data_IF_533045907662
#
_entry.id   IF_533045907662
#
_cell.length_a   1.000
_cell.length_b   1.000
_cell.length_c   1.000
_cell.angle_alpha   90.00
_cell.angle_beta   90.00
_cell.angle_gamma   90.00
#
_symmetry.space_group_name_H-M   'P 1'
#
loop_
_entity.id
_entity.type
_entity.pdbx_description
1 polymer ?
#
# COMPACT_ATOMS: atom_id res chain seq x y z
N UNK A 1 29.98 14.81 -10.41
CA UNK A 1 29.12 13.32 -10.25
C UNK A 1 28.11 14.10 -10.06
N UNK A 2 27.00 14.02 -10.96
CA UNK A 2 25.03 14.47 -10.59
C UNK A 2 24.71 12.90 -9.89
N UNK A 3 24.01 13.09 -9.14
CA UNK A 3 23.72 11.88 -8.04
C UNK A 3 21.89 12.37 -8.36
N UNK A 4 21.12 11.10 -8.46
CA UNK A 4 19.80 10.97 -8.46
C UNK A 4 19.72 11.20 -7.19
N UNK A 5 18.44 11.87 -6.99
CA UNK A 5 17.65 12.58 -5.71
C UNK A 5 16.45 11.58 -5.50
N UNK A 6 16.13 10.73 -4.03
CA UNK A 6 14.98 10.11 -4.43
C UNK A 6 14.63 11.29 -3.21
N UNK A 7 12.80 10.78 -3.14
CA UNK A 7 12.24 11.12 -2.14
C UNK A 7 11.43 9.72 -1.42
N UNK A 8 11.39 10.03 -0.17
CA UNK A 8 10.47 8.85 0.39
C UNK A 8 9.44 9.22 1.44
N UNK A 9 8.28 8.83 0.61
CA UNK A 9 6.65 8.64 1.30
C UNK A 9 5.93 7.24 2.23
N UNK A 10 5.93 8.13 3.15
CA UNK A 10 5.42 7.21 3.59
C UNK A 10 3.80 6.68 3.95
N UNK A 11 3.04 5.99 3.83
CA UNK A 11 1.80 5.60 3.42
C UNK A 11 1.05 4.76 4.31
N UNK A 12 -0.32 5.20 4.99
CA UNK A 12 -1.20 4.58 5.83
C UNK A 12 -2.37 4.07 4.65
N UNK A 13 -2.06 2.44 5.13
CA UNK A 13 -3.40 1.96 4.65
C UNK A 13 -4.15 1.96 5.26
N UNK A 14 -5.68 2.17 4.90
CA UNK A 14 -6.98 1.83 5.55
C UNK A 14 -7.93 0.44 4.68
N UNK A 15 -8.48 0.10 5.71
CA UNK A 15 -9.59 -0.70 4.73
C UNK A 15 -11.23 -0.41 5.12
N UNK A 16 -12.17 0.22 4.36
CA UNK A 16 -13.20 0.72 4.66
C UNK A 16 -14.03 -0.15 5.72
N UNK A 17 -14.39 0.20 6.60
CA UNK A 17 -15.18 -0.72 7.57
C UNK A 17 -16.43 -1.46 7.29
N UNK A 18 -16.74 -2.04 5.90
CA UNK A 18 -17.57 -2.17 5.77
C UNK A 18 -18.54 -3.15 5.68
N UNK A 19 -17.89 -4.23 5.95
CA UNK A 19 -18.15 -5.47 6.57
C UNK A 19 -16.85 -6.83 7.66
N UNK A 20 -17.35 -7.02 8.83
CA UNK A 20 -16.35 -8.00 9.60
C UNK A 20 -15.90 -9.55 8.98
N UNK A 21 -16.03 -9.23 7.38
CA UNK A 21 -15.42 -10.68 6.79
C UNK A 21 -13.91 -10.51 7.34
N UNK A 22 -13.45 -11.32 7.95
CA UNK A 22 -11.98 -11.46 8.55
C UNK A 22 -10.87 -12.25 7.75
N UNK A 23 -11.67 -11.83 6.78
CA UNK A 23 -10.46 -12.20 5.02
C UNK A 23 -9.76 -11.32 4.19
N UNK A 24 -9.88 -10.20 4.52
CA UNK A 24 -9.09 -9.16 4.11
C UNK A 24 -7.35 -9.01 4.34
N UNK A 25 -7.24 -10.38 3.73
CA UNK A 25 -5.62 -10.10 3.73
C UNK A 25 -5.18 -9.09 3.52
N UNK A 26 -4.37 -8.42 4.11
CA UNK A 26 -3.15 -7.14 3.58
C UNK A 26 -2.13 -7.09 2.11
N UNK A 27 -2.26 -6.91 1.63
CA UNK A 27 -1.88 -6.88 0.03
C UNK A 27 0.02 -7.37 0.22
N UNK A 28 0.66 -8.64 -0.52
CA UNK A 28 1.60 -8.97 -0.34
C UNK A 28 2.75 -7.61 -0.92
N UNK A 29 3.99 -7.43 -0.37
CA UNK A 29 4.63 -6.13 -0.85
C UNK A 29 5.13 -6.34 -2.38
N UNK A 30 5.03 -7.42 -2.92
CA UNK A 30 4.48 -7.41 -4.11
C UNK A 30 3.37 -7.02 -4.98
N UNK A 31 2.50 -7.20 -4.78
CA UNK A 31 0.57 -7.01 -4.83
C UNK A 31 0.51 -5.66 -5.07
N UNK A 32 0.75 -5.31 -3.47
CA UNK A 32 1.11 -3.59 -3.35
C UNK A 32 1.90 -2.46 -4.15
N UNK A 33 3.28 -3.57 -5.05
CA UNK A 33 3.56 -2.40 -5.98
C UNK A 33 3.12 -2.51 -7.08
N UNK A 34 2.70 -4.04 -7.65
CA UNK A 34 1.86 -3.67 -8.92
C UNK A 34 0.59 -2.65 -8.53
N UNK A 35 0.19 -2.68 -7.64
CA UNK A 35 -1.62 -2.03 -7.45
C UNK A 35 -0.90 -0.34 -7.51
N UNK A 36 0.05 0.24 -7.32
CA UNK A 36 0.99 1.82 -7.12
C UNK A 36 1.05 1.65 -7.97
N UNK A 37 1.83 1.17 -9.24
CA UNK A 37 2.17 1.12 -10.97
C UNK A 37 0.60 1.43 -11.37
N UNK A 38 0.07 0.42 -11.66
CA UNK A 38 -1.05 0.64 -12.12
C UNK A 38 -1.95 1.59 -11.82
N UNK A 39 -2.18 2.31 -10.40
CA UNK A 39 -3.07 3.59 -10.37
C UNK A 39 -1.82 4.79 -11.04
N UNK A 40 -0.74 4.51 -10.97
CA UNK A 40 0.34 5.47 -11.68
C UNK A 40 -0.07 5.42 -13.06
N UNK A 41 -0.22 4.47 -13.92
CA UNK A 41 -0.23 4.30 -15.26
C UNK A 41 -1.97 4.44 -15.75
N UNK A 42 -3.09 4.13 -14.81
CA UNK A 42 -4.40 4.72 -14.68
C UNK A 42 -4.37 6.10 -14.72
N UNK A 43 -3.87 6.62 -13.61
CA UNK A 43 -3.87 8.50 -13.58
C UNK A 43 -3.29 8.93 -14.43
N UNK A 44 -1.68 8.41 -15.05
CA UNK A 44 -1.54 9.44 -15.75
C UNK A 44 -1.09 9.05 -17.21
N UNK A 45 -1.49 8.14 -17.82
CA UNK A 45 -1.05 6.95 -18.64
C UNK A 45 0.30 6.83 -18.73
N UNK A 46 0.77 6.37 -20.27
CA UNK A 46 1.55 5.90 -20.84
C UNK A 46 3.18 6.97 -20.26
N UNK A 47 2.74 8.05 -20.19
CA UNK A 47 3.52 9.05 -20.03
C UNK A 47 4.28 8.94 -17.90
N UNK A 48 3.81 7.92 -17.46
CA UNK A 48 3.94 7.97 -15.85
C UNK A 48 5.01 6.61 -16.24
N UNK A 49 4.65 5.73 -17.38
CA UNK A 49 5.66 4.40 -17.11
C UNK A 49 6.67 4.27 -16.17
N UNK A 50 7.86 5.49 -16.76
CA UNK A 50 8.85 5.70 -16.15
C UNK A 50 8.63 5.92 -14.52
N UNK A 51 8.06 6.44 -14.35
CA UNK A 51 7.75 7.22 -12.77
C UNK A 51 7.43 5.53 -12.11
N UNK A 52 6.31 5.16 -12.72
CA UNK A 52 5.92 3.93 -12.47
C UNK A 52 7.16 2.60 -12.01
N UNK A 53 8.03 2.58 -12.76
CA UNK A 53 8.82 1.26 -12.59
C UNK A 53 9.98 1.46 -11.96
N UNK A 54 9.91 3.06 -11.78
CA UNK A 54 11.44 3.25 -10.82
C UNK A 54 11.07 3.42 -8.96
N UNK A 55 9.34 3.45 -9.26
CA UNK A 55 8.93 3.95 -7.81
C UNK A 55 8.99 2.13 -7.24
N UNK A 56 9.37 2.04 -6.37
CA UNK A 56 9.59 1.02 -5.21
C UNK A 56 9.46 1.18 -3.62
N UNK A 57 8.63 0.09 -3.40
CA UNK A 57 8.16 -0.44 -1.83
C UNK A 57 9.54 -1.20 -1.29
N UNK A 58 9.68 0.02 -0.11
CA UNK A 58 11.00 -0.62 0.48
C UNK A 58 10.18 -1.14 1.97
N UNK A 59 9.02 -0.65 2.37
CA UNK A 59 8.75 -1.75 3.50
C UNK A 59 7.64 -1.50 3.51
N UNK A 60 6.63 -3.03 4.21
CA UNK A 60 5.44 -3.30 4.03
C UNK A 60 5.09 -4.20 5.84
N UNK A 61 3.58 -3.53 6.00
CA UNK A 61 3.45 -4.02 7.65
C UNK A 61 2.04 -4.23 7.34
N UNK A 62 1.79 -5.37 7.62
CA UNK A 62 0.05 -5.78 7.45
C UNK A 62 -0.69 -5.28 9.06
N UNK A 63 0.13 -5.88 9.89
CA UNK A 63 -0.15 -4.91 11.09
C UNK A 63 -0.60 -3.62 11.22
N UNK A 64 0.36 -2.75 11.16
CA UNK A 64 0.43 -1.48 11.53
C UNK A 64 -0.33 -0.93 10.10
N UNK A 65 -0.80 -1.86 8.98
CA UNK A 65 -0.92 -1.05 7.71
C UNK A 65 -0.46 0.36 7.66
N UNK A 66 1.18 0.18 7.36
CA UNK A 66 2.30 0.97 7.04
C UNK A 66 3.05 0.70 5.85
N UNK A 67 2.77 1.52 4.60
CA UNK A 67 4.22 1.30 3.57
C UNK A 67 4.91 2.09 3.68
N UNK A 68 5.96 1.84 2.90
CA UNK A 68 7.39 2.85 2.93
C UNK A 68 7.87 2.94 1.79
N UNK A 69 7.65 3.85 0.57
CA UNK A 69 7.88 3.82 -0.83
C UNK A 69 9.31 4.69 -1.29
N UNK A 70 10.10 4.46 -2.11
CA UNK A 70 11.04 5.10 -2.29
C UNK A 70 10.80 5.33 -4.11
N UNK A 71 10.85 6.66 -4.11
CA UNK A 71 10.33 7.29 -5.58
C UNK A 71 11.11 8.15 -5.84
N UNK A 72 11.43 8.70 -7.43
CA UNK A 72 12.15 9.70 -7.98
C UNK A 72 11.41 11.05 -7.78
N UNK A 73 12.72 12.14 -7.34
CA UNK A 73 12.35 13.45 -6.69
C UNK A 73 11.31 14.22 -7.88
N UNK A 74 11.72 14.38 -9.27
CA UNK A 74 10.74 14.53 -10.37
C UNK A 74 9.45 13.89 -10.07
N UNK A 75 9.19 12.52 -9.97
CA UNK A 75 8.07 11.87 -9.98
C UNK A 75 6.93 12.24 -8.57
N UNK A 76 7.95 13.05 -7.49
CA UNK A 76 7.24 12.50 -6.45
C UNK A 76 5.71 13.15 -6.08
N UNK A 77 5.53 14.02 -6.57
CA UNK A 77 4.02 14.79 -6.26
C UNK A 77 2.77 14.15 -7.70
N UNK A 78 3.27 13.54 -8.37
CA UNK A 78 2.36 12.57 -9.36
C UNK A 78 2.16 11.02 -8.37
N UNK A 79 3.39 10.60 -7.92
CA UNK A 79 3.31 9.28 -7.05
C UNK A 79 1.72 9.60 -6.08
N UNK A 80 2.57 10.56 -5.48
CA UNK A 80 1.23 11.04 -4.18
C UNK A 80 -0.08 11.14 -4.36
N UNK A 81 -0.57 11.97 -5.65
CA UNK A 81 -1.94 12.07 -6.27
C UNK A 81 -1.89 10.58 -6.89
N UNK A 82 -1.47 9.64 -7.16
CA UNK A 82 -1.87 8.03 -7.24
C UNK A 82 -2.48 7.58 -6.12
N UNK A 83 -1.51 7.71 -5.23
CA UNK A 83 -2.06 7.10 -4.00
C UNK A 83 -2.96 7.98 -3.59
N UNK A 84 -3.13 8.91 -3.60
CA UNK A 84 -4.38 9.42 -3.14
C UNK A 84 -5.74 9.02 -4.14
N UNK A 85 -5.59 9.00 -5.40
CA UNK A 85 -6.68 8.65 -5.62
C UNK A 85 -6.98 6.28 -5.85
N UNK A 86 -5.76 6.45 -4.77
CA UNK A 86 -5.52 4.61 -4.70
C UNK A 86 -7.10 4.39 -4.03
N UNK A 87 -8.03 3.80 -4.61
CA UNK A 87 -9.30 3.83 -4.26
C UNK A 87 -9.86 2.23 -4.89
N UNK A 88 -9.58 0.98 -4.40
CA UNK A 88 -9.30 -0.18 -4.98
C UNK A 88 -10.79 -1.46 -4.57
N UNK A 89 -11.24 -2.16 -5.25
CA UNK A 89 -11.82 -2.95 -4.64
C UNK A 89 -11.37 -4.50 -5.11
N UNK A 90 -10.23 -4.91 -3.22
CA UNK A 90 -9.49 -5.84 -3.52
C UNK A 90 -9.95 -7.29 -4.60
N UNK A 91 -11.41 -7.36 -4.36
CA UNK A 91 -11.62 -8.39 -5.18
C UNK A 91 -11.70 -8.43 -6.86
N UNK A 92 -11.62 -7.09 -7.54
CA UNK A 92 -11.65 -7.12 -8.81
C UNK A 92 -10.17 -7.33 -9.32
N UNK A 93 -9.71 -6.83 -8.16
CA UNK A 93 -8.11 -7.08 -8.26
C UNK A 93 -7.47 -8.51 -8.51
N UNK A 94 -7.89 -9.40 -7.60
CA UNK A 94 -7.87 -10.66 -7.45
C UNK A 94 -8.06 -11.29 -8.23
N UNK A 95 -9.74 -11.09 -8.72
CA UNK A 95 -9.89 -11.69 -10.31
C UNK A 95 -9.05 -11.12 -11.41
N UNK A 96 -8.81 -9.92 -11.25
CA UNK A 96 -8.21 -9.81 -12.67
C UNK A 96 -6.66 -10.03 -12.34
N UNK A 97 -6.24 -9.98 -11.79
CA UNK A 97 -4.60 -10.72 -11.14
C UNK A 97 -4.73 -12.66 -11.54
N UNK A 98 -5.71 -13.11 -11.28
CA UNK A 98 -5.87 -14.75 -11.36
C UNK A 98 -6.25 -14.50 -13.04
N UNK A 99 -7.05 -14.07 -13.37
CA UNK A 99 -7.20 -14.25 -14.80
C UNK A 99 -6.06 -13.59 -15.90
N UNK A 100 -5.12 -12.76 -15.19
CA UNK A 100 -3.81 -12.72 -16.13
C UNK A 100 -2.89 -14.16 -16.06
N UNK A 101 -3.20 -14.85 -15.01
CA UNK A 101 -2.23 -15.92 -14.83
C UNK A 101 -2.56 -17.13 -15.74
N UNK A 102 -4.10 -17.05 -16.12
CA UNK A 102 -5.11 -18.29 -16.18
C UNK A 102 -5.80 -18.04 -17.92
N UNK A 103 -4.56 -17.73 -18.76
CA UNK A 103 -4.95 -17.25 -20.10
C UNK A 103 -4.70 -17.99 -20.91
N UNK A 104 -6.23 -18.96 -20.98
CA UNK A 104 -6.68 -20.34 -21.83
C UNK A 104 -7.83 -19.82 -21.72
N UNK A 105 -8.16 -19.59 -22.95
CA UNK A 105 -10.04 -20.32 -23.14
C UNK A 105 -10.97 -19.90 -22.48
N UNK A 106 -12.09 -19.12 -22.75
CA UNK A 106 -13.79 -19.16 -22.95
C UNK A 106 -14.33 -18.39 -22.90
N UNK A 107 -14.67 -17.71 -24.13
CA UNK A 107 -15.89 -17.05 -24.42
C UNK A 107 -17.53 -17.17 -23.74
N UNK A 108 -17.83 -16.51 -22.54
CA UNK A 108 -19.70 -16.88 -22.40
C UNK A 108 -19.66 -15.26 -21.63
N UNK A 109 -20.99 -14.09 -22.17
CA UNK A 109 -21.00 -13.41 -21.88
C UNK A 109 -22.53 -13.18 -21.62
N UNK A 110 -23.18 -13.36 -20.37
CA UNK A 110 -24.44 -12.95 -19.50
C UNK A 110 -24.64 -12.89 -18.30
N UNK A 111 -24.41 -11.43 -17.66
CA UNK A 111 -24.18 -11.47 -16.30
C UNK A 111 -24.63 -9.82 -15.30
N UNK A 112 -24.51 -8.96 -16.44
CA UNK A 112 -23.90 -7.46 -16.19
C UNK A 112 -24.82 -6.68 -15.35
N UNK A 113 -26.38 -7.39 -14.76
CA UNK A 113 -27.13 -6.08 -14.25
C UNK A 113 -27.14 -6.48 -12.69
N UNK A 114 -26.85 -7.99 -12.37
CA UNK A 114 -26.73 -8.30 -10.70
C UNK A 114 -25.35 -7.75 -10.44
N UNK A 115 -24.26 -7.70 -11.18
CA UNK A 115 -23.20 -7.30 -10.75
C UNK A 115 -22.71 -5.84 -10.47
N UNK A 116 -23.70 -5.06 -10.69
CA UNK A 116 -23.87 -3.54 -10.60
C UNK A 116 -24.56 -2.96 -8.91
N UNK A 117 -25.15 -3.91 -8.72
CA UNK A 117 -25.42 -3.71 -7.14
C UNK A 117 -24.79 -4.75 -6.00
N UNK A 118 -23.80 -5.40 -7.04
CA UNK A 118 -22.90 -6.13 -5.53
C UNK A 118 -21.74 -5.48 -5.77
N UNK A 119 -21.32 -4.57 -6.52
CA UNK A 119 -20.10 -3.92 -6.61
C UNK A 119 -20.19 -2.93 -5.04
N UNK A 120 -21.44 -2.32 -4.65
CA UNK A 120 -21.48 -1.48 -3.35
C UNK A 120 -20.80 -2.13 -2.13
N UNK A 121 -20.67 -3.09 -1.87
CA UNK A 121 -20.31 -3.84 -0.78
C UNK A 121 -19.01 -4.19 -0.71
N UNK A 122 -18.36 -3.96 -1.64
CA UNK A 122 -16.82 -4.30 -2.02
C UNK A 122 -15.85 -3.84 -0.53
N UNK A 123 -14.64 -4.55 0.20
CA UNK A 123 -13.60 -3.88 0.92
C UNK A 123 -12.83 -3.23 0.23
N UNK A 124 -12.91 -1.57 -0.19
CA UNK A 124 -12.86 -0.28 -0.49
C UNK A 124 -11.25 0.01 0.05
N UNK A 125 -10.07 -0.13 -0.60
CA UNK A 125 -8.76 0.04 0.55
C UNK A 125 -8.73 1.39 -0.41
N UNK A 126 -8.07 2.19 1.05
CA UNK A 126 -8.06 3.62 0.61
C UNK A 126 -6.44 4.24 1.33
N UNK A 127 -5.58 4.56 0.44
CA UNK A 127 -4.35 4.77 1.04
C UNK A 127 -4.60 6.28 1.10
N UNK A 128 -3.83 6.81 2.05
CA UNK A 128 -3.31 8.13 2.59
C UNK A 128 -1.67 8.57 2.86
N UNK A 129 -1.41 9.70 2.55
CA UNK A 129 -0.07 10.18 2.21
C UNK A 129 0.56 10.55 3.83
N UNK A 130 0.72 9.99 4.80
CA UNK A 130 0.88 10.08 6.10
C UNK A 130 2.81 11.54 6.12
N UNK A 131 3.79 11.09 5.15
CA UNK A 131 5.16 12.30 4.91
C UNK A 131 5.46 11.84 3.83
N UNK A 132 6.41 12.64 3.34
CA UNK A 132 6.88 12.81 2.56
C UNK A 132 8.84 13.60 2.98
N UNK A 133 9.59 12.55 2.64
CA UNK A 133 10.86 12.59 3.58
C UNK A 133 12.19 12.85 2.45
N UNK A 134 12.89 13.51 2.40
CA UNK A 134 14.15 13.92 1.70
C UNK A 134 15.01 12.95 1.40
N UNK A 135 15.48 12.23 2.96
CA UNK A 135 16.38 11.03 2.93
C UNK A 135 15.83 9.86 3.38
N UNK A 136 16.47 8.60 3.50
CA UNK A 136 16.30 7.06 3.82
C UNK A 136 16.22 7.43 5.55
N UNK A 137 17.53 8.09 5.70
CA UNK A 137 17.79 8.20 7.92
C UNK A 137 16.05 9.18 8.01
N UNK A 138 15.68 10.11 7.42
CA UNK A 138 14.30 10.89 7.90
C UNK A 138 13.32 9.89 7.99
N UNK A 139 13.18 9.42 7.01
CA UNK A 139 11.87 8.36 6.62
C UNK A 139 11.89 7.48 7.40
N UNK A 140 12.85 6.89 7.59
CA UNK A 140 12.92 5.81 9.10
C UNK A 140 12.59 6.12 10.31
N UNK A 141 12.88 7.10 10.73
CA UNK A 141 12.50 7.82 11.84
C UNK A 141 10.94 8.35 11.97
N UNK A 142 10.65 8.47 10.93
CA UNK A 142 9.29 8.89 11.06
C UNK A 142 8.31 7.57 10.61
N UNK A 143 8.59 6.46 10.18
CA UNK A 143 8.08 5.12 10.56
C UNK A 143 8.46 4.81 11.53
N UNK A 144 9.61 4.47 12.38
CA UNK A 144 9.52 4.38 13.82
C UNK A 144 8.77 4.99 14.77
N UNK A 145 8.88 6.31 14.40
CA UNK A 145 7.88 7.07 15.31
C UNK A 145 5.97 6.84 15.46
N UNK A 146 5.90 6.92 14.11
CA UNK A 146 4.31 6.44 13.49
C UNK A 146 4.34 4.99 14.07
N UNK A 147 5.06 4.24 13.77
CA UNK A 147 4.75 2.54 14.50
C UNK A 147 4.42 2.72 16.00
N UNK A 148 5.91 3.28 16.60
CA UNK A 148 5.26 3.61 18.18
C UNK A 148 3.77 4.10 18.86
N UNK A 149 4.03 4.94 17.55
CA UNK A 149 2.34 5.69 17.65
C UNK A 149 1.10 5.09 17.95
N UNK A 150 1.33 3.63 16.96
CA UNK A 150 -0.14 3.05 17.14
C UNK A 150 0.71 1.83 18.07
N UNK A 151 1.34 1.18 18.18
CA UNK A 151 1.15 0.46 19.24
C UNK A 151 1.24 0.60 20.94
N UNK A 152 1.40 1.91 21.08
CA UNK A 152 1.69 2.88 22.37
C UNK A 152 0.01 2.84 22.50
N UNK A 153 -0.82 2.99 21.28
CA UNK A 153 -2.61 3.04 21.79
C UNK A 153 -3.09 1.55 21.79
N UNK A 154 -2.62 0.66 20.94
CA UNK A 154 -2.51 -0.37 21.37
C UNK A 154 -2.54 -1.27 22.80
N UNK A 155 -1.48 -0.93 22.98
CA UNK A 155 -0.76 -1.13 24.54
C UNK A 155 -1.94 -0.63 25.66
N UNK A 156 -2.24 0.42 25.42
CA UNK A 156 -3.61 0.99 26.10
C UNK A 156 -4.65 0.39 25.75
N UNK A 157 -5.25 -0.55 24.84
CA UNK A 157 -6.24 -0.55 24.79
C UNK A 157 -6.40 -2.30 25.54
N UNK A 158 -5.23 -3.22 25.27
CA UNK A 158 -4.64 -4.29 25.48
C UNK A 158 -3.87 -4.95 27.06
N UNK A 159 -4.33 -4.43 28.06
CA UNK A 159 -3.59 -4.12 28.79
C UNK A 159 -2.17 -5.13 29.46
N UNK A 160 -0.85 -4.17 28.68
CA UNK A 160 0.59 -3.99 28.61
C UNK A 160 0.48 -5.58 28.29
N UNK A 161 0.00 -6.22 26.90
CA UNK A 161 0.67 -7.64 26.60
C UNK A 161 1.92 -7.35 26.23
N UNK A 162 2.96 -8.66 26.79
CA UNK A 162 4.07 -8.59 26.84
C UNK A 162 4.03 -8.98 25.25
N UNK A 163 3.37 -9.72 24.35
CA UNK A 163 3.81 -9.97 23.07
C UNK A 163 3.76 -8.74 22.19
N UNK A 164 3.19 -7.73 22.49
CA UNK A 164 2.87 -6.32 21.93
C UNK A 164 4.05 -5.84 22.09
N UNK A 165 4.87 -6.24 22.62
CA UNK A 165 6.22 -5.12 22.71
C UNK A 165 7.52 -5.96 21.78
N UNK A 166 7.16 -7.33 22.09
CA UNK A 166 8.25 -8.44 21.33
C UNK A 166 7.88 -8.02 19.85
N UNK A 167 6.43 -8.03 19.13
CA UNK A 167 6.42 -7.73 18.13
C UNK A 167 6.88 -6.18 17.73
N UNK A 168 6.36 -5.41 18.61
CA UNK A 168 6.87 -4.13 18.29
C UNK A 168 8.70 -3.77 18.34
N UNK A 169 9.44 -4.65 18.72
CA UNK A 169 10.79 -4.74 19.13
C UNK A 169 11.73 -4.84 17.31
N UNK A 170 10.58 -6.64 16.77
CA UNK A 170 10.93 -7.04 15.32
C UNK A 170 10.48 -6.01 14.73
N UNK A 171 9.43 -5.25 14.88
CA UNK A 171 9.21 -4.49 13.47
C UNK A 171 10.64 -3.06 13.25
N UNK A 172 10.72 -2.86 14.54
CA UNK A 172 11.33 -1.35 14.65
C UNK A 172 12.96 -2.06 13.91
N UNK A 173 13.15 -3.57 14.43
CA UNK A 173 14.41 -4.07 13.39
C UNK A 173 14.22 -4.06 12.61
N UNK A 174 13.02 -4.36 11.47
CA UNK A 174 12.97 -4.63 10.82
C UNK A 174 13.32 -2.56 9.46
N UNK A 175 13.09 -1.81 10.03
CA UNK A 175 12.83 -0.74 9.77
C UNK A 175 14.12 -0.48 9.83
N UNK A 176 14.96 -0.25 10.81
CA UNK A 176 16.74 -0.29 10.67
C UNK A 176 17.12 -0.85 9.54
N UNK A 177 17.31 -1.90 8.96
CA UNK A 177 17.28 -2.24 7.83
C UNK A 177 16.78 -2.23 6.77
N UNK A 178 16.00 -0.84 6.66
CA UNK A 178 15.63 -0.71 5.34
C UNK A 178 16.83 0.17 4.36
N UNK A 179 17.27 -0.42 3.24
CA UNK A 179 18.02 0.54 2.14
C UNK A 179 17.72 1.40 1.38
#
# INVERSE_FOLDING_TARGET
MVRHKARWILVQVDFSKQHDNKNTSFPSKKEFALMIRQSISSCFGVAADGAAMETQVRFVNSTTRLVLLRVPREFCNMVRCSITMLTRNIADDVAAIAATTTKDDSMTGSSTKRALAQLDRRPTLVASVISVNGSARTAKLSTMARIRKVYRQRILENDKDPKLVEELHSLLSLVQNID
#
